data_IF_853141044908
#
_entry.id   IF_853141044908
#
_cell.length_a   1.000
_cell.length_b   1.000
_cell.length_c   1.000
_cell.angle_alpha   90.00
_cell.angle_beta   90.00
_cell.angle_gamma   90.00
#
_symmetry.space_group_name_H-M   'P 1'
#
loop_
_entity.id
_entity.type
_entity.pdbx_description
1 polymer ?
#
# COMPACT_ATOMS: atom_id res chain seq x y z
N UNK A 1 3.44 -15.05 22.18
CA UNK A 1 2.24 -14.64 21.12
C UNK A 1 2.87 -14.16 19.94
N UNK A 2 4.03 -13.51 19.74
CA UNK A 2 4.73 -13.18 18.63
C UNK A 2 5.17 -14.09 17.62
N UNK A 3 5.56 -14.81 18.21
CA UNK A 3 6.02 -16.39 17.14
C UNK A 3 4.73 -16.91 16.21
N UNK A 4 3.76 -16.89 16.47
CA UNK A 4 2.05 -17.24 16.22
C UNK A 4 2.28 -16.06 15.61
N UNK A 5 1.92 -15.05 15.33
CA UNK A 5 1.55 -14.39 14.63
C UNK A 5 1.44 -14.11 13.38
N UNK A 6 2.95 -14.36 12.84
CA UNK A 6 3.44 -14.58 11.47
C UNK A 6 3.16 -15.24 10.72
N UNK A 7 2.83 -16.61 11.14
CA UNK A 7 2.24 -18.18 10.09
C UNK A 7 0.66 -17.46 10.16
N UNK A 8 0.19 -17.35 11.45
CA UNK A 8 -1.83 -17.11 11.44
C UNK A 8 -1.48 -15.47 10.37
N UNK A 9 -1.23 -15.00 10.76
CA UNK A 9 -1.56 -13.53 9.48
C UNK A 9 -1.06 -13.73 8.23
N UNK A 10 -0.05 -14.75 7.84
CA UNK A 10 0.38 -15.08 6.38
C UNK A 10 -0.66 -16.26 5.62
N UNK A 11 -0.70 -17.43 6.60
CA UNK A 11 -1.84 -18.42 6.51
C UNK A 11 -2.91 -17.63 5.99
N UNK A 12 -3.77 -16.68 6.55
CA UNK A 12 -4.83 -16.06 6.79
C UNK A 12 -5.22 -15.33 5.44
N UNK A 13 -4.15 -14.77 5.46
CA UNK A 13 -3.69 -13.68 3.92
C UNK A 13 -4.05 -14.77 2.95
N UNK A 14 -3.06 -15.88 2.57
CA UNK A 14 -3.40 -17.16 1.81
C UNK A 14 -4.88 -17.36 1.74
N UNK A 15 -5.56 -17.90 2.82
CA UNK A 15 -6.40 -18.26 2.69
C UNK A 15 -7.56 -16.98 2.15
N UNK A 16 -7.33 -16.17 2.44
CA UNK A 16 -8.45 -15.02 2.06
C UNK A 16 -8.71 -14.93 1.08
N UNK A 17 -7.35 -14.67 0.02
CA UNK A 17 -7.15 -14.38 -1.45
C UNK A 17 -7.85 -15.56 -2.17
N UNK A 18 -7.35 -17.05 -1.74
CA UNK A 18 -7.59 -18.27 -2.54
C UNK A 18 -9.57 -18.50 -2.29
N UNK A 19 -9.85 -18.12 -1.01
CA UNK A 19 -11.27 -18.13 -0.91
C UNK A 19 -12.16 -17.29 -1.23
N UNK A 20 -11.78 -15.40 -1.53
CA UNK A 20 -12.26 -14.75 -2.08
C UNK A 20 -12.59 -15.10 -3.86
N UNK A 21 -11.47 -15.46 -4.42
CA UNK A 21 -11.43 -16.06 -5.76
C UNK A 21 -12.08 -17.31 -6.04
N UNK A 22 -12.22 -18.27 -4.70
CA UNK A 22 -12.92 -19.43 -5.16
C UNK A 22 -14.92 -18.96 -4.88
N UNK A 23 -14.67 -18.73 -4.33
CA UNK A 23 -16.14 -18.09 -3.54
C UNK A 23 -16.58 -17.25 -4.77
N UNK A 24 -16.04 -16.17 -5.11
CA UNK A 24 -16.22 -15.43 -6.95
C UNK A 24 -16.81 -16.31 -8.01
N UNK A 25 -15.78 -17.44 -8.00
CA UNK A 25 -15.73 -18.60 -8.91
C UNK A 25 -17.35 -19.18 -9.34
N UNK A 26 -17.72 -20.00 -7.49
CA UNK A 26 -18.45 -20.41 -7.41
C UNK A 26 -19.71 -19.60 -7.81
N UNK A 27 -19.80 -18.34 -8.17
CA UNK A 27 -21.12 -17.66 -7.86
C UNK A 27 -21.77 -16.89 -6.69
N UNK A 28 -21.52 -17.47 -5.23
CA UNK A 28 -21.32 -17.24 -3.78
C UNK A 28 -21.13 -15.90 -3.95
N UNK A 29 -20.32 -15.06 -4.16
CA UNK A 29 -19.86 -13.81 -3.77
C UNK A 29 -19.43 -12.88 -5.09
N UNK A 30 -20.32 -11.56 -5.38
CA UNK A 30 -20.34 -10.76 -6.36
C UNK A 30 -19.02 -9.99 -6.45
N UNK A 31 -18.89 -9.65 -7.34
CA UNK A 31 -16.69 -8.74 -7.51
C UNK A 31 -17.64 -7.18 -6.25
N UNK A 32 -18.67 -6.75 -7.14
CA UNK A 32 -19.00 -5.52 -6.48
C UNK A 32 -19.02 -5.32 -4.89
N UNK A 33 -19.38 -6.73 -4.07
CA UNK A 33 -19.58 -6.28 -2.77
C UNK A 33 -17.85 -6.38 -2.48
N UNK A 34 -16.81 -6.76 -2.97
CA UNK A 34 -15.52 -6.09 -2.73
C UNK A 34 -15.16 -4.85 -2.05
N UNK A 35 -16.20 -3.82 -2.90
CA UNK A 35 -15.89 -2.20 -2.55
C UNK A 35 -16.57 -1.96 -1.44
N UNK A 36 -18.21 -2.40 -1.46
CA UNK A 36 -18.69 -2.61 0.26
C UNK A 36 -17.38 -3.01 1.54
N UNK A 37 -17.28 -4.02 1.25
CA UNK A 37 -16.64 -5.00 2.09
C UNK A 37 -14.92 -3.97 2.33
N UNK A 38 -14.79 -3.78 1.61
CA UNK A 38 -12.95 -2.66 1.92
C UNK A 38 -13.32 -1.66 2.56
N UNK A 39 -14.80 -0.95 2.04
CA UNK A 39 -15.22 0.46 2.56
C UNK A 39 -15.42 0.16 4.01
N UNK A 40 -15.97 -0.75 4.44
CA UNK A 40 -16.72 -1.03 5.79
C UNK A 40 -15.17 -1.05 6.71
N UNK A 41 -14.41 -2.15 6.25
CA UNK A 41 -12.88 -2.78 6.35
C UNK A 41 -12.18 -1.56 7.50
N UNK A 42 -12.14 -0.90 6.11
CA UNK A 42 -11.54 0.67 6.33
C UNK A 42 -11.78 1.13 7.38
N UNK A 43 -13.18 1.32 7.51
CA UNK A 43 -13.96 2.27 8.50
C UNK A 43 -13.59 1.75 10.05
N UNK A 44 -14.38 0.28 10.16
CA UNK A 44 -14.64 -0.62 11.51
C UNK A 44 -13.23 -1.19 11.91
N UNK A 45 -12.03 -1.35 10.93
CA UNK A 45 -11.01 -1.56 11.30
C UNK A 45 -9.83 -0.80 11.65
N UNK A 46 -9.41 -0.14 9.97
CA UNK A 46 -8.11 0.71 9.82
C UNK A 46 -8.24 1.79 10.57
N UNK A 47 -9.50 2.76 10.77
CA UNK A 47 -9.54 3.33 11.67
C UNK A 47 -9.23 3.28 13.32
N UNK A 48 -9.95 2.90 13.90
CA UNK A 48 -9.66 2.34 15.03
C UNK A 48 -8.15 1.91 15.43
N UNK A 49 -7.29 0.99 14.47
CA UNK A 49 -5.76 0.63 14.45
C UNK A 49 -5.24 1.98 14.40
N UNK A 50 -5.42 3.05 13.53
CA UNK A 50 -4.84 4.09 13.20
C UNK A 50 -4.48 5.07 14.29
N UNK A 51 -5.75 5.14 15.46
CA UNK A 51 -5.98 5.97 16.19
C UNK A 51 -4.79 5.21 17.46
N UNK A 52 -5.52 4.12 17.62
CA UNK A 52 -4.52 3.25 18.74
C UNK A 52 -2.96 3.03 18.06
N UNK A 53 -2.45 2.98 17.17
CA UNK A 53 -1.26 2.26 17.21
C UNK A 53 -0.09 3.72 17.31
N UNK A 54 -0.97 5.22 16.62
CA UNK A 54 0.22 6.68 16.94
C UNK A 54 -0.19 6.84 18.38
N UNK A 55 -1.33 6.70 19.05
CA UNK A 55 -1.65 7.13 20.50
C UNK A 55 -0.34 6.09 21.24
N UNK A 56 0.07 4.94 20.72
CA UNK A 56 0.77 3.94 21.60
C UNK A 56 2.42 4.55 21.18
N UNK A 57 2.59 5.50 20.04
CA UNK A 57 4.03 5.76 19.35
C UNK A 57 4.63 6.94 20.18
N UNK A 58 6.26 6.55 20.93
CA UNK A 58 6.56 7.49 21.47
C UNK A 58 7.20 8.21 20.39
N UNK A 59 7.22 9.53 20.30
CA UNK A 59 7.20 10.69 19.02
C UNK A 59 8.21 11.05 19.51
N UNK A 60 9.54 11.40 18.47
CA UNK A 60 10.53 12.07 18.32
C UNK A 60 10.41 13.08 17.32
N UNK A 61 11.20 13.90 18.02
CA UNK A 61 11.46 15.32 16.93
C UNK A 61 11.93 14.94 15.28
N UNK A 62 12.11 13.81 15.03
CA UNK A 62 12.40 14.13 13.77
C UNK A 62 11.60 12.74 13.24
N UNK A 63 10.32 12.38 13.50
CA UNK A 63 9.26 11.70 12.84
C UNK A 63 9.09 11.92 11.40
N UNK A 64 8.60 13.47 11.12
CA UNK A 64 7.98 13.91 9.97
C UNK A 64 8.81 13.73 8.93
N UNK A 65 10.21 13.15 9.14
CA UNK A 65 11.32 12.95 8.40
C UNK A 65 10.48 11.12 6.99
N UNK A 66 9.66 10.42 8.40
CA UNK A 66 9.61 9.45 7.45
C UNK A 66 8.44 9.22 6.53
N UNK A 67 7.27 10.18 6.49
CA UNK A 67 6.18 10.22 5.38
C UNK A 67 6.76 11.14 4.39
N UNK A 68 7.62 12.05 4.61
CA UNK A 68 8.33 12.66 3.74
C UNK A 68 9.43 12.31 2.86
N UNK A 69 10.41 10.96 3.36
CA UNK A 69 10.77 10.15 2.52
C UNK A 69 10.12 9.29 1.78
N UNK A 70 9.08 8.86 2.35
CA UNK A 70 8.37 7.71 1.43
C UNK A 70 7.45 8.41 0.47
N UNK A 71 6.86 9.83 0.48
CA UNK A 71 6.60 10.43 -0.93
C UNK A 71 7.73 10.72 -1.40
N UNK A 72 8.77 11.07 -1.80
CA UNK A 72 10.05 11.51 -2.33
C UNK A 72 10.28 10.75 -3.20
N UNK A 73 10.69 9.68 -2.56
CA UNK A 73 10.62 7.82 -2.84
C UNK A 73 9.63 7.47 -3.92
N UNK A 74 8.58 7.17 -3.48
CA UNK A 74 7.57 7.50 -4.37
C UNK A 74 7.57 7.88 -5.96
N UNK A 75 7.55 9.57 -5.94
CA UNK A 75 7.35 10.10 -6.86
C UNK A 75 9.08 9.59 -7.26
N UNK A 76 10.04 9.95 -7.07
CA UNK A 76 11.01 8.98 -7.86
C UNK A 76 11.29 8.26 -8.31
N UNK A 77 10.73 7.01 -7.68
CA UNK A 77 10.96 5.92 -8.20
C UNK A 77 9.36 6.00 -9.93
N UNK A 78 8.36 6.55 -9.19
CA UNK A 78 7.47 6.56 -10.27
C UNK A 78 8.15 7.43 -11.88
N UNK A 79 9.25 8.57 -11.79
CA UNK A 79 9.34 9.43 -12.58
C UNK A 79 10.72 8.13 -12.99
N UNK A 80 11.25 7.02 -12.72
CA UNK A 80 12.26 6.69 -13.12
C UNK A 80 11.64 5.02 -14.09
N UNK A 81 10.37 5.01 -13.67
CA UNK A 81 10.07 4.06 -14.36
C UNK A 81 9.35 4.43 -15.57
N UNK A 82 8.74 6.07 -15.55
CA UNK A 82 8.11 6.51 -16.70
C UNK A 82 9.36 7.20 -17.82
N UNK A 83 10.59 7.35 -17.23
CA UNK A 83 11.92 6.97 -17.75
C UNK A 83 12.19 5.98 -18.46
N UNK A 84 11.96 4.94 -18.05
CA UNK A 84 12.41 3.47 -18.64
C UNK A 84 11.53 3.45 -19.59
N UNK A 85 10.36 3.58 -19.23
CA UNK A 85 9.06 3.36 -20.17
C UNK A 85 9.13 3.94 -21.56
N UNK A 86 9.36 5.62 -20.86
CA UNK A 86 9.52 6.44 -22.55
C UNK A 86 11.11 5.71 -23.16
N UNK A 87 11.91 5.44 -22.76
CA UNK A 87 13.40 4.72 -23.55
C UNK A 87 13.40 3.71 -23.82
N UNK A 88 12.43 2.95 -23.70
CA UNK A 88 11.47 1.61 -24.27
C UNK A 88 10.72 1.85 -25.16
N UNK A 89 10.25 3.24 -25.29
CA UNK A 89 8.99 3.47 -26.67
C UNK A 89 7.65 2.68 -25.91
N UNK A 90 7.54 3.12 -25.25
CA UNK A 90 6.21 2.25 -24.37
C UNK A 90 4.96 2.85 -24.96
N UNK A 91 3.48 2.33 -25.73
CA UNK A 91 2.88 3.15 -25.31
C UNK A 91 2.26 3.75 -24.42
N UNK A 92 1.42 4.98 -24.41
CA UNK A 92 1.19 6.14 -23.37
C UNK A 92 0.50 5.44 -22.22
N UNK A 93 -0.47 4.54 -22.76
CA UNK A 93 -1.15 3.98 -21.53
C UNK A 93 -0.35 2.71 -20.64
N UNK A 94 0.38 2.13 -21.47
CA UNK A 94 1.53 1.27 -20.82
C UNK A 94 2.73 1.53 -20.24
N UNK A 95 2.85 2.58 -20.48
CA UNK A 95 3.94 4.27 -19.79
C UNK A 95 3.72 4.48 -18.24
N UNK A 96 2.35 5.11 -18.07
CA UNK A 96 1.69 5.07 -17.36
C UNK A 96 1.54 4.32 -16.12
N UNK A 97 1.20 3.43 -16.78
CA UNK A 97 1.20 1.61 -15.46
C UNK A 97 2.67 1.26 -15.22
N UNK A 98 3.57 1.29 -16.00
CA UNK A 98 5.00 1.21 -15.78
C UNK A 98 4.88 1.88 -14.89
N UNK A 99 5.32 3.35 -14.88
CA UNK A 99 5.70 3.93 -13.94
C UNK A 99 4.82 4.30 -12.82
N UNK A 100 3.45 4.40 -12.77
CA UNK A 100 2.85 4.60 -11.67
C UNK A 100 3.33 3.26 -10.61
N UNK A 101 3.18 2.24 -11.18
CA UNK A 101 3.40 0.94 -10.36
C UNK A 101 4.47 0.40 -9.90
N UNK A 102 5.98 0.72 -10.36
CA UNK A 102 7.29 1.46 -9.94
C UNK A 102 7.28 2.18 -8.52
N UNK A 103 6.48 3.33 -8.64
CA UNK A 103 6.06 4.55 -7.37
C UNK A 103 5.10 3.80 -6.54
N UNK A 104 4.15 3.06 -7.01
CA UNK A 104 3.12 2.97 -5.88
C UNK A 104 3.50 1.66 -4.88
N UNK A 105 3.63 1.30 -3.74
CA UNK A 105 3.48 0.67 -3.11
C UNK A 105 2.42 0.29 -2.29
N UNK A 106 2.04 -1.39 -2.12
CA UNK A 106 0.94 -1.89 -0.94
C UNK A 106 1.40 -1.36 0.36
N UNK A 107 1.68 -0.61 0.56
CA UNK A 107 1.86 0.10 2.03
C UNK A 107 1.08 0.24 3.45
N UNK A 108 0.12 0.08 3.06
CA UNK A 108 -0.92 -0.25 4.09
C UNK A 108 -1.58 -0.91 4.89
N UNK A 109 -2.08 -1.05 5.85
CA UNK A 109 -2.82 -2.23 6.10
C UNK A 109 -2.82 -3.56 5.85
N UNK A 110 -2.69 -3.50 4.67
CA UNK A 110 -3.28 -4.65 3.98
C UNK A 110 -2.21 -5.96 3.80
N UNK A 111 -1.12 -4.95 3.43
CA UNK A 111 0.68 -6.24 3.85
C UNK A 111 1.73 -5.40 4.47
N UNK A 112 1.98 -3.39 3.88
CA UNK A 112 2.97 -3.44 4.74
C UNK A 112 2.96 -2.59 6.26
N UNK A 113 1.84 -2.59 6.59
CA UNK A 113 1.00 -2.61 7.97
C UNK A 113 1.11 -3.98 8.59
N UNK A 114 0.65 -4.42 8.48
CA UNK A 114 0.35 -5.97 8.38
C UNK A 114 2.22 -6.32 8.92
N UNK A 115 3.00 -6.30 8.28
CA UNK A 115 4.25 -6.51 8.38
C UNK A 115 5.37 -6.32 9.33
N UNK A 116 4.97 -4.80 9.02
CA UNK A 116 5.28 -4.08 10.58
C UNK A 116 5.04 -4.63 11.88
N UNK A 117 3.58 -4.72 11.79
CA UNK A 117 3.36 -5.44 13.27
C UNK A 117 3.42 -6.35 13.34
N UNK A 118 3.82 -7.25 12.48
CA UNK A 118 4.06 -8.61 12.90
C UNK A 118 5.42 -8.72 12.93
N UNK A 119 6.53 -7.98 12.64
CA UNK A 119 8.14 -7.48 12.90
C UNK A 119 8.12 -7.00 13.95
N UNK A 120 7.56 -6.10 14.52
CA UNK A 120 7.66 -4.47 15.54
C UNK A 120 6.58 -3.88 16.31
N UNK A 121 5.58 -4.57 16.27
CA UNK A 121 4.37 -4.96 17.30
C UNK A 121 3.41 -3.90 16.78
N UNK A 122 3.41 -2.72 18.08
CA UNK A 122 2.50 -1.98 17.80
C UNK A 122 3.43 -0.51 17.21
N UNK A 123 4.90 -0.18 17.63
CA UNK A 123 5.79 0.70 17.30
C UNK A 123 5.84 0.70 15.66
N UNK A 124 6.10 -0.51 14.96
CA UNK A 124 6.15 -0.96 13.77
C UNK A 124 4.64 -0.30 13.04
N UNK A 125 3.88 -0.28 13.42
CA UNK A 125 2.51 -0.19 12.93
C UNK A 125 1.95 0.93 13.07
N UNK A 126 2.46 1.88 14.17
CA UNK A 126 2.70 3.59 14.48
C UNK A 126 3.51 3.63 13.11
N UNK A 127 4.40 3.23 13.31
CA UNK A 127 5.12 4.28 12.25
C UNK A 127 5.19 4.37 10.37
N UNK A 128 4.95 2.56 10.49
CA UNK A 128 3.92 2.79 9.03
C UNK A 128 2.68 3.67 9.13
N UNK A 129 2.34 3.82 9.57
CA UNK A 129 0.62 4.83 9.63
C UNK A 129 1.18 6.39 9.56
N UNK A 130 2.50 6.58 10.15
CA UNK A 130 3.21 7.72 9.93
C UNK A 130 3.29 7.77 8.37
N UNK A 131 4.13 7.22 8.17
CA UNK A 131 4.75 6.71 7.08
C UNK A 131 3.59 6.66 5.77
N UNK A 132 2.89 6.44 5.67
CA UNK A 132 0.98 6.21 5.02
C UNK A 132 0.42 7.89 4.74
N UNK A 133 0.86 8.69 5.74
CA UNK A 133 0.07 10.16 5.67
C UNK A 133 0.86 10.72 4.61
N UNK A 134 1.53 10.48 3.73
CA UNK A 134 1.92 11.35 2.39
C UNK A 134 1.34 11.01 1.30
N UNK A 135 0.64 9.19 1.49
CA UNK A 135 0.74 8.77 0.56
C UNK A 135 -1.20 9.30 -0.34
N UNK A 136 -2.20 10.07 0.36
CA UNK A 136 -3.14 10.57 -0.37
C UNK A 136 -2.47 11.42 -1.11
N UNK A 137 -1.86 12.70 -0.40
CA UNK A 137 -1.14 13.67 -1.68
C UNK A 137 -0.11 12.92 -2.49
N UNK A 138 0.68 11.94 -2.55
CA UNK A 138 1.27 11.19 -3.22
C UNK A 138 0.64 10.72 -4.57
N UNK A 139 -0.52 10.29 -4.18
CA UNK A 139 -1.93 9.61 -4.61
C UNK A 139 -2.61 10.59 -5.66
N UNK A 140 -3.26 11.85 -5.04
CA UNK A 140 -3.87 12.42 -5.94
C UNK A 140 -3.21 13.70 -6.45
N UNK A 141 -2.42 14.29 -5.77
CA UNK A 141 -1.04 15.53 -6.57
C UNK A 141 -0.01 15.28 -7.81
N UNK A 142 0.10 13.85 -7.53
CA UNK A 142 1.26 13.27 -8.11
C UNK A 142 0.59 12.28 -9.22
N UNK A 143 -0.12 11.08 -8.68
CA UNK A 143 -0.05 10.05 -9.78
C UNK A 143 -1.67 10.28 -10.48
N UNK A 144 -2.44 10.58 -10.04
CA UNK A 144 -3.58 10.83 -10.78
C UNK A 144 -3.71 11.76 -11.82
N UNK A 145 -3.05 13.21 -12.11
CA UNK A 145 -2.49 13.76 -12.65
C UNK A 145 -1.59 13.13 -13.72
N UNK A 146 -0.62 12.90 -13.49
CA UNK A 146 0.29 11.40 -14.67
C UNK A 146 -1.25 10.57 -15.17
N UNK A 147 -2.18 9.76 -14.27
CA UNK A 147 -2.84 8.78 -14.88
C UNK A 147 -3.58 9.29 -16.03
N UNK A 148 -4.32 10.64 -15.44
CA UNK A 148 -4.81 11.45 -16.24
C UNK A 148 -4.46 11.87 -17.63
N UNK A 149 -3.30 12.53 -17.77
CA UNK A 149 -2.60 12.90 -18.95
C UNK A 149 -2.26 11.88 -19.82
N UNK A 150 -1.92 10.94 -19.45
CA UNK A 150 -1.41 9.79 -20.20
C UNK A 150 -2.53 8.71 -20.77
N UNK A 151 -3.93 9.03 -20.24
CA UNK A 151 -4.89 8.20 -20.86
C UNK A 151 -5.68 9.34 -21.89
N UNK A 152 -5.57 10.43 -21.60
CA UNK A 152 -5.92 11.48 -22.43
C UNK A 152 -5.28 11.28 -23.74
N UNK A 153 -3.49 11.24 -23.45
CA UNK A 153 -2.70 10.94 -25.06
C UNK A 153 -3.28 9.94 -25.53
N UNK A 154 -3.42 8.07 -24.57
CA UNK A 154 -3.84 7.21 -25.21
C UNK A 154 -5.14 7.26 -25.96
N UNK A 155 -5.93 7.95 -25.45
CA UNK A 155 -7.91 8.16 -25.94
C UNK A 155 -7.73 9.48 -27.60
N UNK A 156 -6.92 10.26 -27.02
CA UNK A 156 -6.97 11.38 -28.07
C UNK A 156 -8.02 12.09 -27.46
N UNK A 157 -8.65 12.26 -26.26
CA UNK A 157 -9.59 13.43 -26.02
C UNK A 157 -9.17 13.77 -25.04
N UNK A 158 -9.47 15.10 -24.98
CA UNK A 158 -8.63 16.42 -24.05
C UNK A 158 -9.58 16.79 -22.96
N UNK A 159 -10.20 16.11 -21.34
CA UNK A 159 -10.92 16.95 -20.85
C UNK A 159 -10.82 18.77 -20.79
N UNK A 160 -11.37 19.39 -20.72
CA UNK A 160 -11.51 20.71 -20.37
C UNK A 160 -10.89 21.31 -19.03
N UNK A 161 -10.59 20.42 -17.63
CA UNK A 161 -10.67 20.95 -16.84
C UNK A 161 -9.13 20.74 -16.38
N UNK A 162 -8.64 21.92 -16.24
CA UNK A 162 -7.03 21.97 -15.92
C UNK A 162 -6.48 20.79 -14.59
N UNK A 163 -5.43 19.79 -14.99
CA UNK A 163 -5.03 18.64 -14.16
C UNK A 163 -4.90 19.28 -13.15
N UNK A 164 -4.34 20.28 -12.11
CA UNK A 164 -3.83 21.14 -11.16
C UNK A 164 -5.82 21.35 -10.31
N UNK A 165 -6.59 21.54 -11.14
CA UNK A 165 -7.96 21.92 -10.44
C UNK A 165 -8.84 20.59 -10.13
N UNK A 166 -8.44 19.44 -11.60
CA UNK A 166 -8.88 18.21 -10.97
C UNK A 166 -8.35 17.19 -10.13
N UNK A 167 -6.82 17.54 -10.19
CA UNK A 167 -6.06 16.95 -8.56
C UNK A 167 -6.94 17.44 -7.07
N UNK A 168 -6.84 18.90 -7.10
CA UNK A 168 -7.16 19.39 -6.05
C UNK A 168 -8.81 19.03 -5.59
N UNK A 169 -9.56 19.46 -6.30
CA UNK A 169 -10.88 18.80 -6.38
C UNK A 169 -10.76 17.18 -5.70
N UNK A 170 -10.51 16.33 -6.46
CA UNK A 170 -10.14 14.84 -6.03
C UNK A 170 -9.86 14.57 -4.79
N UNK A 171 -8.77 15.38 -4.73
CA UNK A 171 -8.37 15.19 -3.38
C UNK A 171 -8.55 15.72 -2.04
N UNK A 172 -9.83 16.54 -1.92
CA UNK A 172 -10.88 17.48 -1.52
C UNK A 172 -12.03 16.06 -1.66
N UNK A 173 -12.17 16.05 -2.29
CA UNK A 173 -13.26 15.07 -1.91
C UNK A 173 -13.02 13.58 -1.39
N UNK A 174 -11.47 13.06 -1.62
CA UNK A 174 -11.95 11.84 -0.76
C UNK A 174 -11.37 12.11 0.59
N UNK A 175 -10.73 13.40 1.05
CA UNK A 175 -10.35 13.97 2.28
C UNK A 175 -12.09 13.46 2.94
N UNK A 176 -12.83 14.09 2.36
CA UNK A 176 -14.18 14.59 2.80
C UNK A 176 -14.85 12.79 2.79
N UNK A 177 -14.39 11.51 1.97
CA UNK A 177 -15.21 10.37 1.86
C UNK A 177 -14.53 9.89 3.23
N UNK A 178 -15.23 8.84 3.97
CA UNK A 178 -15.55 8.00 5.39
C UNK A 178 -14.43 7.46 5.50
N UNK A 179 -13.36 7.23 3.87
CA UNK A 179 -12.11 6.09 3.83
C UNK A 179 -11.59 6.68 3.76
N UNK A 180 -11.50 8.08 4.54
CA UNK A 180 -10.18 8.69 4.59
C UNK A 180 -10.25 9.19 6.68
N UNK A 181 -11.47 8.03 6.86
CA UNK A 181 -11.27 8.08 8.25
C UNK A 181 -10.32 7.59 9.04
N UNK A 182 -9.17 6.55 8.83
CA UNK A 182 -8.06 6.91 9.12
C UNK A 182 -6.65 7.71 9.39
N UNK A 183 -7.07 8.37 8.31
CA UNK A 183 -6.01 9.79 8.19
C UNK A 183 -6.24 10.23 9.60
N UNK A 184 -7.53 10.72 9.58
CA UNK A 184 -7.95 11.45 10.56
C UNK A 184 -8.64 11.24 11.99
N UNK A 185 -8.36 10.12 12.55
CA UNK A 185 -8.15 9.29 13.82
C UNK A 185 -6.81 8.75 13.37
N UNK A 186 -5.62 8.71 12.79
CA UNK A 186 -4.48 9.08 13.17
C UNK A 186 -3.93 10.26 13.59
N UNK A 187 -4.46 11.41 13.44
CA UNK A 187 -4.70 12.23 13.52
C UNK A 187 -4.84 13.00 15.29
N UNK A 188 -5.71 11.97 15.34
CA UNK A 188 -6.55 12.19 17.02
C UNK A 188 -5.82 11.32 17.83
N UNK A 189 -4.78 10.04 17.28
CA UNK A 189 -4.07 9.01 18.28
C UNK A 189 -2.32 10.37 18.45
N UNK A 190 -2.34 10.96 17.22
CA UNK A 190 -1.20 11.91 17.30
C UNK A 190 -1.68 13.04 18.14
N UNK A 191 -2.60 13.49 18.44
CA UNK A 191 -3.22 14.78 19.33
C UNK A 191 -3.07 13.91 21.07
N UNK A 192 -3.53 13.11 20.64
CA UNK A 192 -4.00 12.90 22.41
C UNK A 192 -2.44 12.19 22.74
N UNK A 193 -1.41 11.36 22.51
CA UNK A 193 -0.51 11.31 22.63
C UNK A 193 0.79 12.99 22.91
N UNK A 194 0.64 13.79 22.12
CA UNK A 194 1.48 15.42 22.04
C UNK A 194 0.50 15.58 23.71
N UNK A 195 -0.91 15.75 23.90
CA UNK A 195 -1.31 15.89 24.94
C UNK A 195 -1.18 15.36 26.08
N UNK A 196 -0.23 14.33 26.25
CA UNK A 196 0.06 13.50 27.24
C UNK A 196 -0.59 12.72 27.85
N UNK A 197 -1.81 11.92 27.36
CA UNK A 197 -2.97 11.16 27.60
C UNK A 197 -2.58 9.78 27.48
N UNK A 198 -2.76 9.30 28.41
CA UNK A 198 -2.18 8.01 28.62
C UNK A 198 -2.99 6.89 27.90
N UNK A 199 -2.74 6.07 26.87
CA UNK A 199 -3.32 5.31 26.27
C UNK A 199 -4.36 4.01 27.03
N UNK A 200 -5.51 3.94 27.40
CA UNK A 200 -6.32 2.90 28.50
C UNK A 200 -5.65 1.39 28.31
N UNK A 201 -5.62 1.54 29.62
CA UNK A 201 -4.65 0.22 29.79
C UNK A 201 -5.73 -0.97 29.55
N UNK A 202 -6.82 -1.32 29.08
CA UNK A 202 -7.83 -1.87 28.81
C UNK A 202 -7.69 -2.39 27.40
N UNK A 203 -7.23 -1.55 26.59
CA UNK A 203 -6.80 -1.83 25.11
C UNK A 203 -5.73 -2.64 24.99
N UNK A 204 -4.56 -2.35 25.94
CA UNK A 204 -2.96 -2.95 25.67
C UNK A 204 -3.66 -4.24 25.83
N UNK A 205 -4.50 -5.14 27.23
CA UNK A 205 -4.93 -6.20 27.33
C UNK A 205 -5.78 -6.86 26.70
N UNK A 206 -6.63 -6.24 26.28
CA UNK A 206 -7.87 -6.87 25.34
C UNK A 206 -7.43 -7.50 23.99
N UNK A 207 -6.22 -7.17 24.06
CA UNK A 207 -5.48 -8.10 22.07
C UNK A 207 -6.83 -7.13 20.87
N UNK A 208 -7.55 -6.23 21.46
CA UNK A 208 -8.47 -5.92 20.22
C UNK A 208 -7.68 -5.12 18.93
N UNK A 209 -6.58 -5.11 18.74
CA UNK A 209 -5.66 -4.51 17.63
C UNK A 209 -5.73 -5.98 17.21
N UNK A 210 -4.52 -6.69 17.50
CA UNK A 210 -4.83 -8.03 16.99
C UNK A 210 -5.96 -9.02 16.64
N UNK A 211 -7.08 -8.52 17.07
CA UNK A 211 -8.50 -9.14 16.35
C UNK A 211 -8.66 -7.94 15.18
N UNK A 212 -8.93 -6.92 15.23
CA UNK A 212 -8.84 -5.82 14.21
C UNK A 212 -7.79 -6.45 13.34
N UNK A 213 -6.72 -6.50 13.43
CA UNK A 213 -5.73 -6.93 12.19
C UNK A 213 -6.50 -7.81 11.22
N UNK A 214 -6.66 -8.96 12.49
CA UNK A 214 -6.95 -10.69 11.78
C UNK A 214 -8.04 -10.17 10.66
N UNK A 215 -9.40 -9.67 11.60
CA UNK A 215 -10.51 -9.37 10.56
C UNK A 215 -10.25 -8.14 9.34
N UNK A 216 -9.08 -7.26 9.91
CA UNK A 216 -8.94 -6.30 8.41
C UNK A 216 -8.61 -7.18 7.31
N UNK A 217 -7.52 -7.98 7.35
CA UNK A 217 -6.37 -9.02 7.26
C UNK A 217 -7.55 -10.05 6.00
N UNK A 218 -8.35 -10.01 6.87
CA UNK A 218 -9.57 -11.71 5.84
C UNK A 218 -10.22 -11.07 5.20
N UNK A 219 -10.71 -9.87 5.12
CA UNK A 219 -11.76 -9.04 4.51
C UNK A 219 -11.31 -8.31 3.57
N UNK A 220 -10.04 -7.81 3.56
CA UNK A 220 -9.43 -6.93 2.49
C UNK A 220 -8.71 -7.80 1.35
N UNK A 221 -8.05 -9.11 2.26
CA UNK A 221 -7.48 -9.70 1.15
C UNK A 221 -8.16 -10.77 0.32
N UNK A 222 -9.42 -11.16 1.23
CA UNK A 222 -10.74 -11.81 0.71
C UNK A 222 -11.51 -11.12 -0.61
N UNK A 223 -11.63 -9.44 -0.31
CA UNK A 223 -11.87 -8.69 -1.23
C UNK A 223 -11.19 -8.88 -2.47
N UNK A 224 -9.69 -8.44 -2.53
CA UNK A 224 -8.54 -8.66 -3.23
C UNK A 224 -9.23 -9.90 -4.38
N UNK A 225 -8.99 -11.00 -3.18
CA UNK A 225 -9.14 -11.97 -4.21
C UNK A 225 -10.06 -12.59 -4.98
N UNK A 226 -11.37 -11.54 -4.50
CA UNK A 226 -12.90 -11.15 -5.50
C UNK A 226 -12.54 -10.32 -7.04
N UNK A 227 -11.65 -10.01 -7.01
CA UNK A 227 -11.59 -8.46 -7.69
C UNK A 227 -9.94 -9.07 -8.83
N UNK A 228 -9.45 -10.30 -8.25
CA UNK A 228 -7.63 -10.46 -9.12
C UNK A 228 -8.64 -11.11 -10.33
N UNK A 229 -8.08 -10.48 -11.54
CA UNK A 229 -7.92 -11.55 -13.06
C UNK A 229 -6.93 -11.56 -13.41
N UNK A 230 -6.69 -13.12 -13.70
CA UNK A 230 -5.53 -13.67 -14.21
C UNK A 230 -4.94 -13.73 -16.04
N UNK A 231 -5.83 -13.59 -16.58
CA UNK A 231 -6.32 -13.99 -17.79
C UNK A 231 -5.55 -13.38 -18.82
N UNK A 232 -4.72 -12.56 -18.37
CA UNK A 232 -3.67 -11.60 -19.50
C UNK A 232 -1.82 -11.65 -18.65
N UNK A 233 -1.58 -12.85 -17.91
CA UNK A 233 -0.44 -12.91 -17.09
C UNK A 233 0.76 -12.88 -18.35
N UNK A 234 0.20 -14.11 -19.59
CA UNK A 234 1.34 -14.58 -20.30
C UNK A 234 1.77 -13.37 -21.24
N UNK A 235 0.71 -12.23 -21.21
CA UNK A 235 0.87 -11.16 -22.53
C UNK A 235 2.44 -10.49 -21.93
N UNK A 236 1.72 -9.83 -20.20
CA UNK A 236 2.16 -8.83 -20.36
C UNK A 236 3.27 -8.96 -19.04
N UNK A 237 3.70 -10.23 -18.99
CA UNK A 237 4.72 -10.56 -17.69
C UNK A 237 6.10 -9.55 -17.49
N UNK A 238 6.62 -10.17 -18.82
CA UNK A 238 8.16 -9.34 -19.03
C UNK A 238 8.13 -7.86 -18.88
N UNK A 239 6.68 -6.98 -19.05
CA UNK A 239 6.67 -5.75 -18.86
C UNK A 239 6.55 -5.48 -17.14
N UNK A 240 5.73 -6.34 -16.77
CA UNK A 240 5.54 -6.59 -15.06
C UNK A 240 6.53 -6.52 -14.55
N UNK A 241 7.13 -7.51 -14.80
CA UNK A 241 8.95 -7.76 -14.50
C UNK A 241 9.92 -6.85 -14.27
N UNK A 242 9.63 -5.96 -15.16
CA UNK A 242 10.61 -4.75 -15.54
C UNK A 242 9.88 -3.52 -14.28
N UNK A 243 8.87 -3.19 -14.14
CA UNK A 243 8.37 -2.63 -13.76
C UNK A 243 8.33 -3.15 -12.02
N UNK A 244 8.39 -4.44 -11.73
CA UNK A 244 8.55 -4.95 -10.21
C UNK A 244 10.26 -5.12 -10.38
N UNK A 245 11.07 -4.76 -10.89
CA UNK A 245 12.91 -4.77 -10.70
C UNK A 245 12.68 -3.31 -10.14
N UNK A 246 12.05 -2.34 -10.80
CA UNK A 246 12.31 -1.10 -10.20
C UNK A 246 11.25 -0.83 -8.87
N UNK A 247 10.70 -1.59 -8.42
CA UNK A 247 10.05 -1.33 -7.59
C UNK A 247 10.60 -2.36 -6.16
N UNK A 248 11.15 -3.52 -6.58
CA UNK A 248 12.05 -4.22 -5.58
C UNK A 248 13.59 -4.16 -5.27
N UNK A 249 14.05 -3.40 -6.34
CA UNK A 249 15.39 -2.95 -6.12
C UNK A 249 15.49 -1.28 -6.13
N UNK A 250 15.47 -0.81 -6.77
CA UNK A 250 15.32 0.46 -7.19
C UNK A 250 14.84 1.60 -5.53
N UNK A 251 13.73 1.11 -5.68
CA UNK A 251 12.95 1.78 -4.75
C UNK A 251 13.16 1.87 -3.27
N UNK A 252 13.79 0.43 -2.48
CA UNK A 252 13.99 0.47 -1.71
C UNK A 252 15.25 0.97 -1.33
N UNK A 253 16.35 0.77 -2.01
CA UNK A 253 17.91 1.20 -2.56
C UNK A 253 17.70 3.17 -2.80
N UNK A 254 16.97 3.16 -2.91
CA UNK A 254 16.70 4.87 -2.80
C UNK A 254 16.33 5.55 -1.69
N UNK A 255 15.04 4.37 -1.18
CA UNK A 255 14.60 4.74 0.17
C UNK A 255 15.93 4.79 1.36
N UNK A 256 16.87 3.78 0.98
CA UNK A 256 18.00 3.60 2.05
C UNK A 256 18.85 4.78 2.02
N UNK A 257 19.55 5.05 1.00
CA UNK A 257 20.23 6.42 0.44
C UNK A 257 19.57 7.31 1.04
N UNK A 258 18.77 7.98 0.70
CA UNK A 258 17.50 9.03 1.74
C UNK A 258 17.31 9.23 2.66
N UNK A 259 17.04 8.10 3.52
CA UNK A 259 16.38 8.13 5.13
C UNK A 259 17.93 8.00 5.46
N UNK A 260 19.27 7.24 5.06
CA UNK A 260 20.34 7.57 5.65
C UNK A 260 20.89 9.06 5.57
N UNK A 261 20.30 9.46 4.30
CA UNK A 261 20.75 11.47 4.49
C UNK A 261 20.65 12.12 5.05
N UNK A 262 19.11 11.85 5.39
CA UNK A 262 18.09 12.46 6.65
C UNK A 262 18.51 12.25 7.92
N UNK A 263 18.97 11.42 8.60
CA UNK A 263 19.76 10.86 9.68
C UNK A 263 18.58 10.05 9.87
N UNK A 264 17.68 9.10 9.55
CA UNK A 264 16.88 8.29 9.94
C UNK A 264 17.31 7.00 10.13
N UNK A 265 17.17 6.33 11.74
CA UNK A 265 18.38 5.71 12.39
C UNK A 265 17.60 4.46 12.89
N UNK A 266 18.05 3.26 13.16
CA UNK A 266 17.16 2.29 13.47
C UNK A 266 16.08 1.91 13.16
N UNK A 267 14.94 1.65 13.82
CA UNK A 267 13.15 0.91 13.71
C UNK A 267 12.63 1.60 13.04
N UNK A 268 12.54 3.08 12.75
CA UNK A 268 12.24 3.82 11.34
C UNK A 268 12.71 3.72 10.00
N UNK A 269 14.44 3.49 9.67
CA UNK A 269 14.80 2.89 9.28
C UNK A 269 14.31 1.46 8.36
N UNK A 270 14.35 0.82 9.19
CA UNK A 270 13.95 -0.94 8.87
C UNK A 270 12.64 -0.49 8.24
N UNK A 271 11.46 0.09 8.64
CA UNK A 271 10.40 0.16 8.40
C UNK A 271 10.22 0.63 7.26
N UNK A 272 11.17 2.43 7.22
CA UNK A 272 10.71 2.87 5.66
C UNK A 272 11.21 2.15 4.68
N UNK A 273 12.21 0.87 4.44
CA UNK A 273 12.90 0.13 3.60
C UNK A 273 12.05 -0.92 2.94
N UNK A 274 11.60 -1.62 4.42
CA UNK A 274 10.97 -2.56 3.96
C UNK A 274 9.33 -1.84 3.87
N UNK A 275 9.03 -0.79 3.65
CA UNK A 275 7.54 0.09 3.19
C UNK A 275 7.99 0.04 1.74
N UNK A 276 9.28 0.77 0.72
CA UNK A 276 9.55 1.06 0.39
C UNK A 276 9.50 -0.51 -0.59
N UNK A 277 9.84 -1.51 -0.37
CA UNK A 277 9.77 -2.66 -0.65
C UNK A 277 9.02 -3.39 -1.44
N UNK A 278 7.53 -3.20 -0.88
CA UNK A 278 5.88 -3.56 -0.45
C UNK A 278 5.67 -4.09 -2.26
N UNK A 279 4.88 -4.98 -2.62
CA UNK A 279 4.65 -4.78 -3.93
C UNK A 279 3.93 -3.78 -4.16
N UNK A 280 3.75 -4.00 -5.18
CA UNK A 280 2.45 -2.56 -6.46
C UNK A 280 1.11 -2.45 -5.41
N UNK A 281 0.91 -1.66 -5.24
CA UNK A 281 -0.49 -1.21 -4.78
C UNK A 281 -1.74 -1.59 -5.46
N UNK A 282 -2.64 -1.82 -5.15
CA UNK A 282 -4.21 -2.01 -5.50
C UNK A 282 -4.63 -0.58 -6.61
N UNK A 283 -4.37 0.36 -5.72
CA UNK A 283 -4.87 1.67 -5.94
C UNK A 283 -4.21 1.79 -7.01
N UNK A 284 -2.93 1.56 -7.89
CA UNK A 284 -2.88 1.88 -9.58
C UNK A 284 -3.26 1.05 -10.42
N UNK A 285 -3.65 -0.26 -9.90
CA UNK A 285 -4.76 -0.95 -10.74
C UNK A 285 -6.09 0.14 -11.06
N UNK A 286 -6.59 0.70 -9.58
CA UNK A 286 -7.71 1.42 -9.82
C UNK A 286 -7.75 2.86 -10.57
N UNK A 287 -6.64 3.36 -10.50
CA UNK A 287 -6.04 4.43 -11.34
C UNK A 287 -6.33 4.43 -13.20
N UNK A 288 -5.16 2.66 -13.26
CA UNK A 288 -5.37 2.25 -14.54
C UNK A 288 -7.01 2.41 -15.25
N UNK A 289 -7.85 1.58 -14.18
CA UNK A 289 -9.18 1.50 -14.77
C UNK A 289 -9.83 3.02 -14.62
N UNK A 290 -9.59 4.11 -13.69
CA UNK A 290 -10.55 5.19 -14.13
C UNK A 290 -9.84 5.95 -15.01
N UNK A 291 -8.43 6.23 -15.54
CA UNK A 291 -8.21 6.84 -16.78
C UNK A 291 -7.37 6.09 -18.16
N UNK A 292 -8.61 4.94 -18.30
CA UNK A 292 -8.78 4.35 -19.75
C UNK A 292 -7.24 3.38 -19.86
N UNK A 293 -6.33 3.51 -18.95
CA UNK A 293 -4.91 2.87 -19.15
C UNK A 293 -5.28 1.58 -19.20
N UNK A 294 -3.87 0.24 -19.71
CA UNK A 294 -3.81 -1.10 -19.90
C UNK A 294 -4.10 -1.59 -18.11
N UNK A 295 -5.18 -1.96 -18.28
CA UNK A 295 -5.61 -2.94 -17.01
C UNK A 295 -5.05 -3.59 -17.04
N UNK A 296 -5.04 -4.68 -17.76
CA UNK A 296 -4.47 -6.28 -17.91
C UNK A 296 -3.07 -6.43 -17.60
N UNK A 297 -2.27 -5.20 -18.10
CA UNK A 297 -0.68 -4.57 -17.39
C UNK A 297 -0.70 -4.54 -15.57
N UNK A 298 -1.66 -2.90 -15.26
CA UNK A 298 -1.71 -3.13 -14.52
C UNK A 298 -2.04 -4.22 -12.92
N UNK A 299 -3.15 -5.14 -14.00
CA UNK A 299 -3.23 -6.26 -12.84
C UNK A 299 -1.74 -7.19 -13.10
N UNK A 300 -1.95 -7.68 -14.14
CA UNK A 300 -0.40 -8.52 -14.41
C UNK A 300 0.81 -8.26 -13.03
N UNK A 301 1.29 -7.34 -13.14
CA UNK A 301 2.23 -6.47 -12.04
C UNK A 301 1.96 -6.64 -10.74
N UNK A 302 0.43 -6.33 -10.40
CA UNK A 302 -0.05 -6.49 -9.10
C UNK A 302 -0.15 -7.84 -8.72
N UNK A 303 -0.01 -9.12 -9.80
CA UNK A 303 0.01 -10.37 -9.30
C UNK A 303 1.63 -11.00 -9.42
N UNK A 304 2.12 -10.61 -10.02
CA UNK A 304 3.11 -11.02 -9.64
C UNK A 304 4.17 -10.59 -9.11
N UNK A 305 3.92 -8.95 -8.33
CA UNK A 305 4.88 -8.40 -7.86
C UNK A 305 4.33 -8.70 -6.24
N UNK A 306 3.12 -9.06 -6.30
CA UNK A 306 2.40 -10.22 -5.00
C UNK A 306 3.06 -11.22 -4.47
N UNK A 307 2.88 -12.01 -5.39
CA UNK A 307 3.72 -13.32 -5.92
C UNK A 307 4.88 -13.18 -5.21
N UNK A 308 5.72 -12.65 -5.85
CA UNK A 308 7.23 -12.35 -5.62
C UNK A 308 7.37 -12.10 -4.16
N UNK A 309 6.44 -11.13 -3.51
CA UNK A 309 6.59 -10.60 -2.14
C UNK A 309 6.48 -11.70 -1.18
N UNK A 310 5.31 -12.55 -1.50
CA UNK A 310 4.91 -13.48 -0.69
C UNK A 310 5.58 -15.10 -0.59
N UNK A 311 6.44 -14.89 -1.52
CA UNK A 311 7.37 -16.10 -1.78
C UNK A 311 8.72 -15.57 -1.16
N UNK A 312 9.08 -14.41 -1.01
CA UNK A 312 10.10 -14.04 -0.24
C UNK A 312 9.84 -13.92 1.09
N UNK A 313 8.66 -13.53 1.58
CA UNK A 313 8.01 -14.07 2.83
C UNK A 313 8.25 -15.10 3.19
N UNK A 314 7.94 -15.83 2.65
CA UNK A 314 7.26 -17.50 3.01
C UNK A 314 8.40 -17.87 3.21
N UNK A 315 9.53 -17.49 2.82
CA UNK A 315 11.11 -18.21 2.62
C UNK A 315 11.91 -17.44 4.08
N UNK A 316 12.04 -16.53 3.86
CA UNK A 316 11.78 -15.49 5.40
C UNK A 316 11.58 -16.31 6.61
N UNK A 317 10.60 -16.28 6.72
CA UNK A 317 9.66 -17.26 7.98
C UNK A 317 10.40 -18.61 7.95
N UNK A 318 10.53 -19.15 6.36
CA UNK A 318 11.01 -20.33 6.96
C UNK A 318 12.64 -20.76 7.70
N UNK A 319 13.31 -20.09 7.03
CA UNK A 319 14.71 -19.14 7.38
C UNK A 319 14.82 -19.47 9.17
N UNK A 320 13.41 -18.12 9.40
CA UNK A 320 13.34 -17.99 10.72
C UNK A 320 13.51 -19.31 11.67
N UNK A 321 12.49 -19.61 11.18
CA UNK A 321 11.87 -20.66 12.02
C UNK A 321 13.29 -22.09 12.56
N UNK A 322 14.13 -22.40 10.94
CA UNK A 322 14.83 -22.97 11.00
C UNK A 322 15.79 -22.09 12.15
N UNK A 323 16.03 -21.32 12.30
CA UNK A 323 17.52 -20.94 13.23
C UNK A 323 18.54 -20.03 12.37
N UNK A 324 18.51 -20.02 10.93
CA UNK A 324 19.35 -19.66 10.32
C UNK A 324 19.69 -17.82 10.00
N UNK A 325 18.40 -17.45 10.64
CA UNK A 325 18.27 -16.01 10.53
C UNK A 325 17.93 -15.40 11.80
#
# INVERSE_FOLDING_TARGET
>A
MAEYRFPLFLGGMVLAIVGGYAARRRGLLKPDWARGIMSATIVGCDAPIACLAIWHLDIYAGVWKVPVAGGLVGIATCLAGLAVARWRRMPPADAAVFGLQAGMGNIGYTLGGFLCFALWGLQGLALEQIFCMMAPFFAFLFCFPIGRQYGEAASGVRESIPPLTYALRTLWRTLTDLRSLPLYTAALGLALDVAGAPPPAAIQQSHVIDILMIVGILLQFGSVGMTVYAGRIPTFWKTAVGSGLLKFLLSPALMLGLALAMGITGQPLYVCVLLAAMPTALYSVLIASLFGLNRDLANTTFILTHAVCLAAIAVAAALWYAGVL
#
